data_IF_922848185769
#
_entry.id   IF_922848185769
#
_cell.length_a   1.000
_cell.length_b   1.000
_cell.length_c   1.000
_cell.angle_alpha   90.00
_cell.angle_beta   90.00
_cell.angle_gamma   90.00
#
_symmetry.space_group_name_H-M   'P 1'
#
loop_
_entity.id
_entity.type
_entity.pdbx_description
1 polymer ?
#
# COMPACT_ATOMS: atom_id res chain seq x y z
N UNK A 1 -8.53 -18.40 8.33
CA UNK A 1 -7.48 -18.53 9.44
C UNK A 1 -7.10 -16.99 9.24
N UNK A 2 -7.14 -16.06 9.64
CA UNK A 2 -6.75 -14.85 9.48
C UNK A 2 -5.18 -14.88 9.92
N UNK A 3 -4.49 -14.55 9.04
CA UNK A 3 -2.56 -14.77 9.62
C UNK A 3 -2.95 -13.22 9.82
N UNK A 4 -1.74 -13.16 10.79
CA UNK A 4 -1.49 -11.96 11.92
C UNK A 4 -0.78 -11.14 10.59
N UNK A 5 -1.32 -10.01 10.57
CA UNK A 5 -1.23 -9.05 9.45
C UNK A 5 -0.33 -8.28 10.41
N UNK A 6 1.34 -8.45 10.03
CA UNK A 6 2.10 -7.53 10.35
C UNK A 6 2.75 -6.56 9.94
N UNK A 7 3.66 -5.45 10.29
CA UNK A 7 3.82 -4.27 9.92
C UNK A 7 4.41 -4.45 8.58
N UNK A 8 5.02 -5.25 8.46
CA UNK A 8 5.69 -5.68 6.75
C UNK A 8 5.05 -5.89 5.62
N UNK A 9 3.82 -7.02 6.18
CA UNK A 9 2.43 -6.88 5.19
C UNK A 9 1.89 -6.17 5.10
N UNK A 10 1.08 -4.78 6.25
CA UNK A 10 0.70 -3.91 5.79
C UNK A 10 1.63 -2.53 4.73
N UNK A 11 2.41 -2.53 5.03
CA UNK A 11 3.85 -1.75 4.10
C UNK A 11 3.92 -2.34 2.69
N UNK A 12 3.62 -3.73 2.44
CA UNK A 12 3.94 -4.00 1.17
C UNK A 12 2.48 -3.67 0.68
N UNK A 13 1.58 -4.11 1.31
CA UNK A 13 0.09 -3.55 0.33
C UNK A 13 0.00 -2.30 -0.11
N UNK A 14 0.53 -1.26 1.13
CA UNK A 14 0.08 0.17 1.21
C UNK A 14 1.22 0.34 -0.26
N UNK A 15 2.38 0.20 0.26
CA UNK A 15 3.62 0.56 -1.65
C UNK A 15 3.00 -0.27 -2.86
N UNK A 16 1.68 -1.31 -2.92
CA UNK A 16 1.72 -1.95 -3.68
C UNK A 16 0.28 -0.78 -4.70
N UNK A 17 -0.52 -0.41 -3.76
CA UNK A 17 -1.33 0.83 -4.07
C UNK A 17 -0.95 1.72 -4.40
N UNK A 18 0.45 2.31 -3.39
CA UNK A 18 1.43 3.72 -4.12
C UNK A 18 2.17 3.44 -5.44
N UNK A 19 2.05 2.12 -5.66
CA UNK A 19 2.87 2.37 -6.77
C UNK A 19 1.23 2.01 -8.40
N UNK A 20 0.30 1.91 -8.04
CA UNK A 20 -0.78 1.77 -9.16
C UNK A 20 -1.53 2.97 -9.44
N UNK A 21 -1.14 4.02 -7.68
CA UNK A 21 -1.14 5.64 -8.27
C UNK A 21 -0.37 6.18 -8.67
N UNK A 22 1.13 6.36 -8.51
CA UNK A 22 2.27 6.68 -8.98
C UNK A 22 1.80 6.51 -10.54
N UNK A 23 1.94 5.06 -11.38
CA UNK A 23 2.10 4.90 -12.04
C UNK A 23 0.76 5.41 -13.40
N UNK A 24 -0.34 5.96 -12.54
CA UNK A 24 -1.30 7.30 -13.03
C UNK A 24 -0.93 8.23 -12.87
N UNK A 25 0.49 8.93 -12.37
CA UNK A 25 0.30 10.30 -12.13
C UNK A 25 0.16 10.91 -11.14
N UNK A 26 -0.77 10.23 -9.84
CA UNK A 26 -0.95 10.49 -8.69
C UNK A 26 0.11 10.68 -8.19
N UNK A 27 1.02 12.34 -7.17
CA UNK A 27 1.70 12.65 -6.60
C UNK A 27 1.76 12.57 -4.96
N UNK A 28 3.26 12.97 -4.24
CA UNK A 28 2.77 13.56 -2.79
C UNK A 28 1.90 14.85 -3.05
N UNK A 29 1.88 15.73 -3.61
CA UNK A 29 1.33 17.14 -3.78
C UNK A 29 -0.13 16.74 -3.96
N UNK A 30 -1.09 15.72 -4.23
CA UNK A 30 -2.23 15.02 -4.15
C UNK A 30 -2.58 14.65 -3.02
N UNK A 31 -1.91 13.51 -2.61
CA UNK A 31 -2.02 12.70 -1.53
C UNK A 31 -2.11 13.81 -0.70
N UNK A 32 -1.31 14.83 0.13
CA UNK A 32 -1.27 15.86 0.83
C UNK A 32 -2.63 16.85 0.98
N UNK A 33 -3.30 16.91 -0.25
CA UNK A 33 -4.51 18.15 -0.48
C UNK A 33 -5.69 16.87 -0.20
N UNK A 34 -5.29 15.76 -0.17
CA UNK A 34 -6.37 14.85 -0.49
C UNK A 34 -7.19 14.54 1.35
N UNK A 35 -8.49 14.22 1.30
CA UNK A 35 -9.13 14.28 2.56
C UNK A 35 -9.62 12.67 2.75
N UNK A 36 -9.64 12.09 1.71
CA UNK A 36 -10.31 10.96 2.32
C UNK A 36 -10.39 10.16 0.80
N UNK A 37 -9.52 9.54 -0.27
CA UNK A 37 -9.27 8.86 -0.88
C UNK A 37 -9.32 7.31 -0.62
N UNK A 38 -10.55 6.47 -0.22
CA UNK A 38 -10.72 5.01 -0.07
C UNK A 38 -10.56 4.61 -1.43
N UNK A 39 -9.56 3.25 -1.52
CA UNK A 39 -10.23 1.99 -2.08
C UNK A 39 -10.75 0.57 -1.43
N UNK A 40 -12.07 0.65 -1.38
CA UNK A 40 -12.66 -0.21 -0.79
C UNK A 40 -13.94 0.58 -0.49
N UNK A 41 -15.32 -0.08 -0.38
CA UNK A 41 -16.56 0.29 0.17
C UNK A 41 -16.33 0.28 1.55
N UNK A 42 -17.63 0.70 2.16
CA UNK A 42 -17.95 1.22 3.85
C UNK A 42 -17.78 -0.33 4.48
N UNK A 43 -18.14 -1.42 3.49
CA UNK A 43 -17.09 -3.00 4.47
C UNK A 43 -15.96 -3.37 4.05
N UNK A 44 -15.55 -2.56 3.15
CA UNK A 44 -13.75 -3.55 2.45
C UNK A 44 -12.66 -2.96 3.16
N UNK A 45 -11.48 -4.00 3.19
CA UNK A 45 -11.08 -3.75 3.96
C UNK A 45 -9.67 -2.77 3.34
N UNK A 46 -10.17 -1.69 2.68
CA UNK A 46 -9.74 -0.72 2.01
C UNK A 46 -8.54 0.19 1.99
N UNK A 47 -7.59 0.27 1.63
CA UNK A 47 -6.16 1.33 1.63
C UNK A 47 -7.18 3.04 1.74
N UNK A 48 -6.45 4.28 2.83
CA UNK A 48 -7.02 5.37 2.63
C UNK A 48 -5.96 6.02 2.38
N UNK A 49 -6.17 7.07 1.37
CA UNK A 49 -5.01 7.97 1.78
C UNK A 49 -5.89 10.02 2.37
N UNK A 50 -5.13 9.74 3.44
CA UNK A 50 -5.33 11.04 4.18
C UNK A 50 -4.64 12.02 4.41
N UNK A 51 -4.45 13.45 3.85
CA UNK A 51 -3.74 14.32 3.96
C UNK A 51 -2.06 13.85 4.15
N UNK A 52 -1.67 13.21 3.26
CA UNK A 52 -0.51 12.35 2.74
C UNK A 52 -0.26 11.05 3.35
N UNK A 53 -0.97 10.63 4.25
CA UNK A 53 -0.89 9.32 5.35
C UNK A 53 -1.69 8.49 4.67
N UNK A 54 -1.04 7.11 4.52
CA UNK A 54 -2.05 5.94 3.95
C UNK A 54 -2.12 4.94 5.33
N UNK A 55 -3.35 5.01 5.18
CA UNK A 55 -3.91 4.26 6.48
C UNK A 55 -4.01 2.34 5.98
N UNK A 56 -3.85 1.34 6.56
CA UNK A 56 -4.22 -0.26 6.26
C UNK A 56 -5.07 -0.38 7.18
N UNK A 57 -6.66 -0.49 7.01
CA UNK A 57 -7.88 -1.45 7.51
C UNK A 57 -7.57 -2.60 8.07
N UNK A 58 -7.17 -2.98 6.68
CA UNK A 58 -7.13 -4.99 6.52
C UNK A 58 -5.87 -5.39 7.54
N UNK A 59 -5.08 -4.57 8.65
CA UNK A 59 -4.34 -4.90 9.50
C UNK A 59 -4.51 -5.06 11.03
N UNK A 60 -4.67 -5.27 11.78
CA UNK A 60 -4.74 -5.33 13.08
C UNK A 60 -2.80 -5.43 13.74
N UNK A 61 -2.79 -4.15 14.18
CA UNK A 61 -2.96 -3.13 14.52
C UNK A 61 -3.02 -2.23 13.16
N UNK A 62 -4.22 -1.29 13.00
CA UNK A 62 -4.25 -0.39 12.08
C UNK A 62 -2.72 0.48 11.73
N UNK A 63 -1.93 0.23 10.59
CA UNK A 63 -0.89 0.64 10.32
C UNK A 63 -1.05 1.98 9.66
N UNK A 64 -0.48 3.11 10.07
CA UNK A 64 -0.39 4.36 8.87
C UNK A 64 1.13 4.49 8.62
N UNK A 65 1.51 5.05 7.25
CA UNK A 65 2.55 5.42 6.33
C UNK A 65 2.62 6.78 5.46
N UNK A 66 3.88 7.50 5.85
CA UNK A 66 3.72 8.59 4.52
C UNK A 66 3.50 8.14 3.38
N UNK A 67 2.64 8.56 2.62
CA UNK A 67 2.62 8.42 1.18
C UNK A 67 3.84 9.04 0.83
N UNK A 68 4.95 9.81 0.72
CA UNK A 68 6.26 10.58 0.71
C UNK A 68 7.35 9.85 0.81
N UNK A 69 7.11 8.77 1.79
CA UNK A 69 7.94 7.72 1.98
C UNK A 69 7.77 6.37 0.74
N UNK A 70 6.46 5.49 0.71
CA UNK A 70 6.49 4.93 -0.40
C UNK A 70 6.18 5.66 -1.73
N UNK A 71 6.14 6.85 -2.06
CA UNK A 71 6.38 7.20 -3.05
C UNK A 71 7.36 6.95 -3.69
N UNK A 72 8.82 7.69 -2.70
CA UNK A 72 10.36 7.61 -3.11
C UNK A 72 10.18 5.79 -3.37
N UNK A 73 9.78 4.88 -2.59
CA UNK A 73 10.16 3.30 -2.81
C UNK A 73 9.54 3.00 -3.58
N UNK A 74 8.17 3.42 -4.50
CA UNK A 74 7.66 3.10 -5.38
C UNK A 74 8.24 3.60 -6.42
N UNK A 75 8.89 4.73 -6.54
CA UNK A 75 9.92 4.74 -7.55
C UNK A 75 11.29 4.49 -8.06
N UNK A 76 11.88 4.13 -7.01
CA UNK A 76 13.37 3.29 -6.63
C UNK A 76 13.15 1.84 -6.66
N UNK A 77 12.33 1.56 -6.01
CA UNK A 77 12.61 -0.03 -6.71
C UNK A 77 12.09 -0.77 -8.08
N UNK A 78 12.79 -1.28 -8.55
CA UNK A 78 11.93 -2.27 -9.65
C UNK A 78 11.01 -2.71 -9.33
N UNK A 79 10.16 -3.20 -9.68
CA UNK A 79 8.84 -3.75 -9.39
C UNK A 79 8.96 -5.38 -9.02
N UNK A 80 8.72 -5.45 -7.88
CA UNK A 80 9.00 -6.87 -7.18
C UNK A 80 8.19 -7.44 -7.91
N UNK A 81 8.42 -8.55 -8.89
CA UNK A 81 8.07 -9.22 -9.60
C UNK A 81 7.98 -10.47 -8.55
N UNK A 82 6.75 -11.01 -8.56
CA UNK A 82 6.67 -12.21 -7.65
C UNK A 82 7.35 -13.48 -8.11
N UNK A 83 8.52 -13.91 -7.39
CA UNK A 83 9.26 -14.80 -7.51
C UNK A 83 7.98 -15.90 -7.90
N UNK A 84 8.01 -16.86 -8.93
CA UNK A 84 7.05 -17.82 -9.44
C UNK A 84 7.88 -18.43 -8.34
N UNK A 85 6.88 -19.40 -7.08
CA UNK A 85 7.15 -19.79 -6.05
C UNK A 85 8.48 -21.41 -7.06
N UNK A 86 9.63 -21.39 -6.86
CA UNK A 86 10.25 -22.34 -7.55
C UNK A 86 9.00 -23.93 -6.89
N UNK A 87 8.89 -24.52 -7.69
CA UNK A 87 8.56 -26.02 -7.71
C UNK A 87 9.59 -26.70 -8.03
N UNK A 88 10.19 -26.77 -6.34
CA UNK A 88 11.21 -27.79 -5.97
C UNK A 88 10.46 -29.06 -6.48
N UNK A 89 10.70 -29.65 -7.33
CA UNK A 89 9.68 -31.28 -7.59
C UNK A 89 10.68 -31.98 -6.87
N UNK A 90 10.82 -32.78 -5.85
CA UNK A 90 12.20 -33.53 -5.50
C UNK A 90 11.98 -34.97 -6.70
#
# INVERSE_FOLDING_TARGET
MIHPTTQRHARIWALVYVREMVKRGYRSAQAAKETNLGRGGPNEAGYNINHGKISVPACRPNWTFRFTELEREARTSPPVRPVPAQMQLI
#
